data_IF_149676887403
#
_entry.id   IF_149676887403
#
_cell.length_a   1.000
_cell.length_b   1.000
_cell.length_c   1.000
_cell.angle_alpha   90.00
_cell.angle_beta   90.00
_cell.angle_gamma   90.00
#
_symmetry.space_group_name_H-M   'P 1'
#
loop_
_entity.id
_entity.type
_entity.pdbx_description
1 polymer ?
#
# COMPACT_ATOMS: atom_id res chain seq x y z
N UNK A 1 19.33 -23.51 -3.39
CA UNK A 1 18.44 -23.57 -2.74
C UNK A 1 17.14 -23.16 -2.53
N UNK A 2 15.92 -23.73 -2.68
CA UNK A 2 14.75 -23.00 -3.14
C UNK A 2 13.82 -22.31 -2.32
N UNK A 3 14.24 -21.21 -2.13
CA UNK A 3 13.38 -20.20 -1.23
C UNK A 3 11.74 -20.50 -1.73
N UNK A 4 11.29 -21.30 -0.84
CA UNK A 4 9.48 -21.93 -0.65
C UNK A 4 9.10 -20.14 -0.52
N UNK A 5 8.61 -19.53 -1.79
CA UNK A 5 7.67 -18.46 -1.61
C UNK A 5 6.48 -18.23 -0.59
N UNK A 6 6.89 -18.32 0.60
CA UNK A 6 5.90 -18.92 1.84
C UNK A 6 4.52 -17.72 2.06
N UNK A 7 3.60 -18.18 1.49
CA UNK A 7 1.90 -17.62 1.30
C UNK A 7 2.06 -17.83 2.74
N UNK A 8 1.60 -16.65 3.12
CA UNK A 8 0.90 -16.14 4.47
C UNK A 8 -0.82 -15.87 4.09
N UNK A 9 -1.60 -16.96 5.35
CA UNK A 9 -2.81 -16.89 4.82
C UNK A 9 -3.44 -15.24 5.80
N UNK A 10 -4.00 -14.37 5.38
CA UNK A 10 -4.95 -13.17 5.92
C UNK A 10 -6.38 -13.21 5.35
N UNK A 11 -6.88 -13.33 6.52
CA UNK A 11 -8.47 -13.59 5.79
C UNK A 11 -8.62 -14.57 5.13
N UNK A 12 -8.18 -16.31 5.03
CA UNK A 12 -8.36 -17.15 4.02
C UNK A 12 -8.12 -16.57 2.34
N UNK A 13 -7.29 -15.61 2.25
CA UNK A 13 -6.81 -14.87 1.25
C UNK A 13 -5.44 -14.91 1.21
N UNK A 14 -4.68 -15.16 0.12
CA UNK A 14 -3.08 -15.31 0.27
C UNK A 14 -3.09 -13.56 -0.39
N UNK A 15 -1.70 -13.79 0.23
CA UNK A 15 -0.70 -12.27 -0.02
C UNK A 15 0.39 -13.15 -0.49
N UNK A 16 0.98 -12.08 -1.66
CA UNK A 16 2.04 -12.90 -2.29
C UNK A 16 3.14 -11.93 -1.42
N UNK A 17 4.17 -12.86 -1.39
CA UNK A 17 5.20 -11.83 -0.17
C UNK A 17 6.78 -12.60 -0.48
N UNK A 18 7.51 -11.98 -0.60
CA UNK A 18 8.60 -12.17 -0.89
C UNK A 18 10.16 -11.97 0.38
N UNK A 19 10.78 -12.58 0.70
CA UNK A 19 12.07 -12.69 1.23
C UNK A 19 13.49 -12.36 0.86
N UNK A 20 13.39 -10.65 1.08
CA UNK A 20 14.94 -10.59 0.88
C UNK A 20 15.93 -10.48 1.61
N UNK A 21 16.71 -11.77 1.33
CA UNK A 21 18.20 -12.01 2.23
C UNK A 21 19.27 -10.59 2.58
N UNK A 22 18.73 -9.38 1.43
CA UNK A 22 20.18 -8.51 1.81
C UNK A 22 19.73 -7.86 2.60
N UNK A 23 18.22 -7.38 2.86
CA UNK A 23 18.00 -6.51 3.68
C UNK A 23 17.16 -7.18 4.58
N UNK A 24 17.22 -8.43 4.78
CA UNK A 24 16.94 -8.92 6.15
C UNK A 24 15.05 -8.49 6.05
N UNK A 25 14.31 -8.57 4.81
CA UNK A 25 13.44 -8.06 5.01
C UNK A 25 12.22 -8.77 4.02
N UNK A 26 11.16 -8.50 4.63
CA UNK A 26 9.54 -9.10 3.74
C UNK A 26 8.95 -8.16 2.89
N UNK A 27 9.07 -8.37 1.64
CA UNK A 27 8.24 -7.54 0.51
C UNK A 27 6.99 -8.09 0.42
N UNK A 28 5.84 -7.26 0.14
CA UNK A 28 4.30 -7.93 0.32
C UNK A 28 4.15 -7.08 -0.63
N UNK A 29 2.97 -7.84 -1.81
CA UNK A 29 2.13 -6.86 -2.67
C UNK A 29 0.68 -6.50 -2.35
N UNK A 30 1.05 -5.14 -2.09
CA UNK A 30 0.54 -3.68 -2.05
C UNK A 30 -1.19 -3.95 -2.71
N UNK A 31 -1.07 -4.98 -3.91
CA UNK A 31 -2.22 -5.05 -4.51
C UNK A 31 -3.52 -6.00 -4.12
N UNK A 32 -2.76 -7.27 -3.51
CA UNK A 32 -3.10 -8.23 -2.48
C UNK A 32 -3.98 -7.61 -1.81
N UNK A 33 -2.86 -6.89 -0.75
CA UNK A 33 -3.41 -6.13 0.55
C UNK A 33 -4.48 -5.25 -0.04
N UNK A 34 -4.43 -4.34 -0.52
CA UNK A 34 -6.10 -3.91 -1.03
C UNK A 34 -7.06 -4.51 -1.38
N UNK A 35 -6.67 -5.80 -2.13
CA UNK A 35 -7.97 -6.57 -2.56
C UNK A 35 -8.32 -7.62 -1.18
N UNK A 36 -7.23 -7.62 -0.27
CA UNK A 36 -7.94 -8.44 0.81
C UNK A 36 -9.22 -7.26 1.66
N UNK A 37 -8.55 -6.04 2.30
CA UNK A 37 -8.66 -5.10 3.03
C UNK A 37 -10.27 -4.50 2.15
N UNK A 38 -10.14 -4.22 0.90
CA UNK A 38 -10.86 -3.33 0.47
C UNK A 38 -12.22 -4.59 -0.22
N UNK A 39 -11.96 -5.94 -0.15
CA UNK A 39 -12.77 -6.82 -0.31
C UNK A 39 -13.26 -6.48 -1.76
N UNK A 40 -12.60 -6.55 -2.75
CA UNK A 40 -12.87 -6.38 -4.56
C UNK A 40 -12.75 -7.96 -4.66
N UNK A 41 -13.78 -8.17 -5.83
CA UNK A 41 -13.82 -9.53 -6.22
C UNK A 41 -12.55 -9.83 -7.30
N UNK A 42 -11.97 -9.40 -7.65
CA UNK A 42 -10.71 -9.64 -8.86
C UNK A 42 -9.41 -8.76 -8.17
N UNK A 43 -8.11 -9.08 -9.01
CA UNK A 43 -7.07 -8.51 -8.48
C UNK A 43 -7.21 -6.94 -9.70
N UNK A 44 -7.71 -7.40 -11.19
CA UNK A 44 -7.64 -6.51 -11.40
C UNK A 44 -8.51 -5.25 -11.15
N UNK A 45 -9.44 -5.48 -10.59
CA UNK A 45 -9.83 -4.23 -9.72
C UNK A 45 -9.19 -3.77 -8.37
N UNK A 46 -8.47 -4.66 -7.76
CA UNK A 46 -7.92 -3.86 -6.86
C UNK A 46 -6.75 -2.87 -7.12
N UNK A 47 -5.71 -3.71 -8.40
CA UNK A 47 -4.67 -2.69 -9.22
C UNK A 47 -5.20 -1.64 -9.59
N UNK A 48 -6.83 -1.36 -10.15
CA UNK A 48 -7.18 0.20 -10.70
C UNK A 48 -7.75 0.71 -9.28
N UNK A 49 -8.04 0.30 -8.49
CA UNK A 49 -8.34 1.29 -6.94
C UNK A 49 -7.09 1.65 -6.37
N UNK A 50 -6.18 0.73 -6.39
CA UNK A 50 -4.78 1.04 -6.29
C UNK A 50 -4.27 2.00 -6.70
N UNK A 51 -4.04 1.90 -7.82
CA UNK A 51 -3.55 3.31 -9.07
C UNK A 51 -4.19 4.31 -8.99
N UNK A 52 -5.58 4.49 -8.69
CA UNK A 52 -6.21 5.78 -8.81
C UNK A 52 -5.81 6.40 -6.90
N UNK A 53 -6.17 5.32 -5.63
CA UNK A 53 -6.03 5.46 -4.65
C UNK A 53 -3.93 6.25 -4.72
N UNK A 54 -3.15 5.85 -5.54
CA UNK A 54 -2.09 6.07 -5.37
C UNK A 54 -1.73 7.55 -6.20
N UNK A 55 -2.32 7.66 -7.06
CA UNK A 55 -2.75 9.22 -8.03
C UNK A 55 -3.09 10.40 -7.17
N UNK A 56 -4.38 9.76 -6.05
CA UNK A 56 -4.98 11.05 -4.81
C UNK A 56 -3.80 11.25 -3.94
N UNK A 57 -3.26 10.40 -3.12
CA UNK A 57 -2.45 10.38 -2.60
C UNK A 57 -1.19 11.25 -3.19
N UNK A 58 -0.31 11.20 -4.58
CA UNK A 58 -0.11 12.18 -4.94
C UNK A 58 -0.27 13.57 -4.97
N UNK A 59 -1.40 13.25 -5.69
CA UNK A 59 -2.20 15.30 -5.64
C UNK A 59 -2.19 15.52 -4.55
N UNK A 60 -3.01 15.14 -3.10
CA UNK A 60 -3.08 15.72 -1.95
C UNK A 60 -1.94 15.92 -1.25
N UNK A 61 -0.71 15.98 -1.98
CA UNK A 61 0.45 15.91 -1.42
C UNK A 61 1.01 14.73 -0.20
N UNK A 62 0.86 13.96 -0.43
CA UNK A 62 0.42 13.24 0.83
C UNK A 62 2.24 12.71 1.42
N UNK A 63 2.74 13.51 1.89
CA UNK A 63 4.08 13.05 2.58
C UNK A 63 3.81 12.20 3.49
N UNK A 64 4.54 10.94 3.16
CA UNK A 64 4.86 10.30 4.21
C UNK A 64 5.61 10.16 5.10
N UNK A 65 4.96 10.28 6.40
CA UNK A 65 5.95 10.80 7.46
C UNK A 65 6.99 11.05 8.00
N UNK A 66 8.53 11.04 6.65
CA UNK A 66 9.16 11.72 6.49
C UNK A 66 9.19 13.57 7.01
N UNK A 67 7.90 14.02 6.62
CA UNK A 67 7.76 15.73 6.33
C UNK A 67 6.72 15.65 7.35
N UNK A 68 6.02 15.05 8.04
CA UNK A 68 5.08 15.10 9.25
C UNK A 68 5.84 15.31 10.64
N UNK A 69 6.40 17.10 10.14
CA UNK A 69 6.66 17.66 11.42
C UNK A 69 6.03 19.20 11.72
N UNK A 70 4.66 19.27 10.66
CA UNK A 70 3.70 20.04 11.10
C UNK A 70 2.46 20.42 10.26
N UNK A 71 1.42 20.03 10.88
CA UNK A 71 0.24 20.10 9.76
C UNK A 71 0.01 21.40 9.37
N UNK A 72 0.07 21.79 8.56
CA UNK A 72 -0.02 23.47 7.90
C UNK A 72 -1.28 23.44 7.26
N UNK A 73 -2.48 23.82 8.32
CA UNK A 73 -3.54 24.72 7.45
C UNK A 73 -2.97 25.59 7.12
N UNK A 74 -3.39 25.78 5.56
CA UNK A 74 -3.91 27.36 5.47
C UNK A 74 -4.31 28.28 6.01
N UNK A 75 -4.20 29.19 6.75
CA UNK A 75 -5.05 30.19 7.54
C UNK A 75 -6.48 30.89 6.43
N UNK A 76 -7.33 30.53 6.59
CA UNK A 76 -8.40 31.73 5.83
C UNK A 76 -8.22 33.14 6.56
N UNK A 77 -7.52 33.74 5.54
CA UNK A 77 -7.86 35.10 5.59
C UNK A 77 -7.82 35.93 3.99
N UNK A 78 -9.05 35.84 3.77
CA UNK A 78 -9.48 36.53 2.71
C UNK A 78 -9.72 38.09 2.96
N UNK A 79 -9.09 38.96 3.14
CA UNK A 79 -9.57 40.22 2.68
C UNK A 79 -8.65 40.59 1.43
#
# INVERSE_FOLDING_TARGET
MEKETSIKLFESKQVRSVWNDEEEKWYFSIVDVVLVLTNQVDYQRARKYWNKLKERLVAEGNETVTNCHQLKMEAGWNV
#
